data_IF_567930232854
#
_entry.id   IF_567930232854
#
_cell.length_a   1.000
_cell.length_b   1.000
_cell.length_c   1.000
_cell.angle_alpha   90.00
_cell.angle_beta   90.00
_cell.angle_gamma   90.00
#
_symmetry.space_group_name_H-M   'P 1'
#
loop_
_entity.id
_entity.type
_entity.pdbx_description
1 polymer ?
#
# COMPACT_ATOMS: atom_id res chain seq x y z
N UNK A 1 -9.41 -24.09 44.75
CA UNK A 1 -10.68 -23.06 43.47
C UNK A 1 -9.16 -23.57 42.43
N UNK A 2 -9.17 -24.50 41.71
CA UNK A 2 -8.47 -23.88 40.34
C UNK A 2 -8.46 -22.78 39.61
N UNK A 3 -7.73 -22.39 38.99
CA UNK A 3 -8.09 -20.88 38.22
C UNK A 3 -7.22 -21.31 37.09
N UNK A 4 -8.95 -21.71 36.26
CA UNK A 4 -8.65 -22.29 34.67
C UNK A 4 -8.21 -21.12 34.02
N UNK A 5 -6.62 -21.22 34.15
CA UNK A 5 -6.21 -20.07 33.19
C UNK A 5 -6.47 -20.88 31.27
N UNK A 6 -7.61 -20.05 30.49
CA UNK A 6 -6.89 -20.11 29.36
C UNK A 6 -6.06 -20.41 28.17
N UNK A 7 -5.52 -21.95 28.01
CA UNK A 7 -4.69 -22.49 26.88
C UNK A 7 -4.79 -21.29 25.63
N UNK A 8 -3.64 -20.44 25.32
CA UNK A 8 -3.67 -19.15 24.56
C UNK A 8 -2.88 -19.96 23.86
N UNK A 9 -3.28 -20.27 22.70
CA UNK A 9 -2.22 -20.78 21.76
C UNK A 9 -1.57 -19.65 21.13
N UNK A 10 -2.31 -18.67 20.64
CA UNK A 10 -1.66 -17.47 20.18
C UNK A 10 -2.41 -15.90 20.59
N UNK A 11 -1.16 -15.40 20.91
CA UNK A 11 -1.48 -13.94 20.81
C UNK A 11 -1.74 -12.61 19.85
N UNK A 12 -2.26 -11.52 19.90
CA UNK A 12 -1.76 -10.99 18.56
C UNK A 12 -0.68 -10.17 18.72
N UNK A 13 -0.12 -9.99 20.03
CA UNK A 13 1.02 -8.96 20.38
C UNK A 13 2.22 -10.11 19.11
N UNK A 14 2.35 -11.36 19.81
CA UNK A 14 3.29 -12.19 19.22
C UNK A 14 3.21 -12.51 17.42
N UNK A 15 1.63 -12.38 17.03
CA UNK A 15 1.28 -12.27 15.83
C UNK A 15 2.47 -10.97 15.40
N UNK A 16 2.33 -10.00 15.81
CA UNK A 16 2.42 -9.02 16.10
C UNK A 16 4.01 -8.57 15.50
N UNK A 17 4.47 -9.20 16.48
CA UNK A 17 6.37 -9.09 16.19
C UNK A 17 7.23 -9.93 15.55
N UNK A 18 5.96 -11.12 14.81
CA UNK A 18 6.99 -12.11 13.60
C UNK A 18 6.78 -11.38 12.72
N UNK A 19 5.75 -10.84 11.99
CA UNK A 19 5.28 -10.02 10.80
C UNK A 19 6.00 -9.02 10.37
N UNK A 20 6.84 -9.27 8.94
CA UNK A 20 7.50 -8.10 8.55
C UNK A 20 6.65 -7.22 8.11
N UNK A 21 7.58 -5.59 8.27
CA UNK A 21 6.85 -4.73 7.44
C UNK A 21 7.64 -3.61 6.59
N UNK A 22 7.02 -4.87 5.51
CA UNK A 22 7.74 -3.85 4.24
C UNK A 22 7.61 -2.32 4.22
N UNK A 23 8.45 -1.75 3.09
CA UNK A 23 8.71 -0.39 3.23
C UNK A 23 7.41 0.18 2.36
N UNK A 24 6.82 1.71 2.15
CA UNK A 24 5.85 2.33 1.57
C UNK A 24 6.19 2.46 0.23
N UNK A 25 5.41 2.70 -0.66
CA UNK A 25 6.17 2.88 -1.79
C UNK A 25 6.58 4.12 -2.55
N UNK A 26 7.67 4.46 -2.49
CA UNK A 26 8.25 6.03 -2.34
C UNK A 26 8.35 6.49 -4.05
N UNK A 27 8.13 7.48 -4.46
CA UNK A 27 8.70 8.07 -5.85
C UNK A 27 9.47 9.48 -5.34
N UNK A 28 10.94 9.39 -5.73
CA UNK A 28 10.99 10.78 -5.97
C UNK A 28 10.90 11.94 -7.08
N UNK A 29 10.83 12.53 -6.94
CA UNK A 29 10.22 13.93 -7.68
C UNK A 29 11.61 14.64 -7.94
N UNK A 30 11.29 16.11 -8.80
CA UNK A 30 12.24 16.65 -9.36
C UNK A 30 12.87 17.47 -7.76
N UNK A 31 14.24 17.77 -7.90
CA UNK A 31 14.61 19.01 -6.94
C UNK A 31 14.96 17.89 -5.70
N UNK A 32 14.84 16.87 -5.58
CA UNK A 32 15.21 15.90 -4.78
C UNK A 32 14.06 15.83 -3.20
N UNK A 33 12.85 16.16 -3.92
CA UNK A 33 11.42 15.95 -3.05
C UNK A 33 10.76 14.23 -3.11
N UNK A 34 10.16 14.28 -2.04
CA UNK A 34 9.62 13.03 -2.73
C UNK A 34 8.16 12.83 -2.07
N UNK A 35 7.46 12.16 -2.35
CA UNK A 35 6.28 11.30 -2.23
C UNK A 35 6.25 9.70 -1.72
N UNK A 36 5.36 9.99 -0.47
CA UNK A 36 5.44 8.76 0.01
C UNK A 36 3.42 7.89 -0.09
N UNK A 37 3.53 7.03 -0.27
CA UNK A 37 2.53 6.25 -0.38
C UNK A 37 2.08 5.48 0.87
N UNK A 38 0.53 5.14 1.53
CA UNK A 38 0.43 4.90 2.32
C UNK A 38 1.53 2.91 2.75
N UNK A 39 1.14 3.24 4.00
CA UNK A 39 1.96 1.77 3.85
C UNK A 39 0.47 0.82 3.98
N UNK A 40 0.26 0.06 3.82
CA UNK A 40 -0.73 -1.01 3.61
C UNK A 40 -0.85 -1.83 4.46
N UNK A 41 0.59 -1.98 5.33
CA UNK A 41 0.91 -2.99 6.17
C UNK A 41 0.58 -2.39 7.87
N UNK A 42 0.59 -0.99 7.99
CA UNK A 42 0.39 -0.41 8.91
C UNK A 42 -1.03 0.25 9.30
N UNK A 43 -1.98 0.03 7.94
CA UNK A 43 -3.56 0.51 7.65
C UNK A 43 -4.08 -0.45 8.33
N UNK A 44 -5.41 -0.34 8.65
CA UNK A 44 -6.37 -1.03 8.99
C UNK A 44 -6.98 -2.16 7.70
N UNK A 45 -7.33 -3.25 8.17
CA UNK A 45 -7.23 -4.42 6.83
C UNK A 45 -8.32 -3.90 6.12
N UNK A 46 -9.27 -3.13 6.86
CA UNK A 46 -10.55 -2.79 5.80
C UNK A 46 -10.34 -1.52 5.25
N UNK A 47 -9.30 -0.45 5.22
CA UNK A 47 -9.01 0.63 5.03
C UNK A 47 -7.93 0.34 3.64
N UNK A 48 -6.95 -0.70 4.06
CA UNK A 48 -6.09 -1.31 2.74
C UNK A 48 -6.82 -2.04 1.79
N UNK A 49 -8.06 -2.94 2.09
CA UNK A 49 -8.75 -3.12 0.73
C UNK A 49 -9.55 -1.82 0.67
N UNK A 50 -9.56 -0.98 0.96
CA UNK A 50 -10.36 -0.01 0.55
C UNK A 50 -9.44 1.04 -0.70
N UNK A 51 -8.16 1.04 -0.01
CA UNK A 51 -6.81 1.46 -0.72
C UNK A 51 -7.06 0.42 -2.52
N UNK A 52 -7.02 -0.62 -2.49
CA UNK A 52 -7.39 -1.36 -3.83
C UNK A 52 -8.30 -1.30 -4.68
N UNK A 53 -9.55 -1.25 -4.13
CA UNK A 53 -10.45 -0.78 -4.74
C UNK A 53 -10.75 0.78 -5.46
N UNK A 54 -10.00 1.43 -4.68
CA UNK A 54 -9.67 3.13 -5.34
C UNK A 54 -8.61 2.58 -6.60
N UNK A 55 -7.73 2.16 -6.26
CA UNK A 55 -6.65 1.89 -7.24
C UNK A 55 -7.17 0.89 -8.72
N UNK A 56 -7.66 -0.08 -8.15
CA UNK A 56 -8.17 -0.65 -9.59
C UNK A 56 -9.55 0.14 -10.23
N UNK A 57 -10.32 0.97 -9.35
CA UNK A 57 -10.86 2.19 -10.00
C UNK A 57 -10.36 3.26 -11.05
N UNK A 58 -9.32 3.58 -10.36
CA UNK A 58 -8.33 4.77 -11.06
C UNK A 58 -8.11 4.70 -12.51
N UNK A 59 -8.76 5.58 -12.67
CA UNK A 59 -8.62 5.81 -14.74
C UNK A 59 -7.44 6.47 -14.44
N UNK A 60 -6.55 6.72 -15.60
CA UNK A 60 -5.32 6.99 -16.17
C UNK A 60 -5.05 8.59 -15.96
N UNK A 61 -6.16 9.32 -16.19
CA UNK A 61 -5.81 10.61 -15.87
C UNK A 61 -6.72 11.52 -14.04
N UNK A 62 -7.17 10.38 -13.87
CA UNK A 62 -7.80 10.90 -12.42
C UNK A 62 -6.54 10.68 -11.05
N UNK A 63 -7.39 11.76 -10.62
CA UNK A 63 -6.05 12.65 -9.18
C UNK A 63 -6.90 11.97 -8.01
N UNK A 64 -8.22 11.93 -8.25
CA UNK A 64 -8.70 11.83 -6.91
C UNK A 64 -7.97 10.50 -5.97
N UNK A 65 -7.69 9.14 -6.52
CA UNK A 65 -7.00 8.18 -6.23
C UNK A 65 -5.59 8.98 -5.23
N UNK A 66 -5.29 9.68 -5.77
CA UNK A 66 -3.98 10.63 -5.25
C UNK A 66 -4.03 11.47 -4.08
N UNK A 67 -5.14 11.91 -4.45
CA UNK A 67 -5.58 13.17 -3.63
C UNK A 67 -6.23 12.69 -2.23
N UNK A 68 -6.64 11.57 -2.61
CA UNK A 68 -7.05 10.16 -1.00
C UNK A 68 -6.30 9.82 -0.41
N UNK A 69 -5.38 9.55 -1.01
CA UNK A 69 -4.00 8.28 -0.61
C UNK A 69 -2.65 9.15 -0.21
N UNK A 70 -2.58 10.17 -1.11
CA UNK A 70 -1.69 10.78 -0.51
C UNK A 70 -2.21 11.84 0.95
N UNK A 71 -0.71 12.14 1.48
CA UNK A 71 -0.75 13.22 2.30
C UNK A 71 -1.11 14.42 1.23
N UNK A 72 -1.63 15.91 1.78
CA UNK A 72 -1.77 17.11 1.32
C UNK A 72 -1.05 17.39 0.54
N UNK A 73 0.21 17.28 1.81
CA UNK A 73 2.09 17.94 0.92
C UNK A 73 2.19 17.21 -0.25
N UNK A 74 2.38 15.71 0.22
CA UNK A 74 3.15 14.72 -1.35
C UNK A 74 1.70 15.52 -2.52
N UNK A 75 0.78 15.20 -2.31
CA UNK A 75 -0.31 15.58 -3.40
C UNK A 75 -0.27 16.78 -4.25
N UNK A 76 -0.19 18.00 -3.39
CA UNK A 76 0.82 19.15 -4.17
C UNK A 76 1.84 19.21 -4.14
N UNK A 77 3.36 18.51 -3.60
CA UNK A 77 4.28 18.13 -4.68
C UNK A 77 3.86 17.43 -5.73
N UNK A 78 3.28 16.66 -5.96
CA UNK A 78 2.98 15.82 -7.22
C UNK A 78 2.36 16.42 -8.22
N UNK A 79 1.07 17.69 -7.83
CA UNK A 79 0.65 18.12 -8.86
C UNK A 79 1.24 19.51 -9.49
N UNK A 80 2.62 20.01 -8.52
CA UNK A 80 3.41 20.84 -9.16
C UNK A 80 4.57 20.48 -10.07
N UNK A 81 4.99 19.37 -10.32
CA UNK A 81 6.12 18.53 -11.10
C UNK A 81 4.78 18.44 -12.39
N UNK A 82 3.79 18.81 -12.61
CA UNK A 82 3.21 18.67 -14.07
C UNK A 82 3.32 18.17 -15.09
N UNK A 83 3.12 16.61 -14.37
CA UNK A 83 4.02 15.24 -15.82
C UNK A 83 3.15 15.25 -16.45
N UNK A 84 3.37 14.79 -17.58
CA UNK A 84 2.69 14.52 -18.66
C UNK A 84 1.61 13.07 -18.63
N UNK A 85 0.51 13.08 -18.70
CA UNK A 85 -0.35 11.47 -18.86
C UNK A 85 0.71 10.17 -18.58
N UNK A 86 1.57 10.06 -20.16
CA UNK A 86 2.00 8.55 -19.81
C UNK A 86 2.87 8.68 -18.94
N UNK A 87 3.58 9.73 -18.13
CA UNK A 87 4.46 9.27 -16.98
C UNK A 87 3.70 9.35 -15.82
N UNK A 88 1.92 9.86 -15.36
CA UNK A 88 0.96 9.33 -14.40
C UNK A 88 0.30 8.02 -14.42
N UNK A 89 0.38 7.56 -16.07
CA UNK A 89 0.03 6.12 -16.48
C UNK A 89 0.82 4.98 -15.97
N UNK A 90 1.84 5.72 -16.50
CA UNK A 90 3.37 4.71 -15.75
C UNK A 90 3.48 4.54 -14.00
N UNK A 91 3.34 5.67 -13.69
CA UNK A 91 2.84 5.56 -12.14
C UNK A 91 2.25 5.00 -11.34
N UNK A 92 0.93 4.64 -11.76
CA UNK A 92 -0.48 4.37 -11.17
C UNK A 92 -0.02 2.29 -11.74
N UNK A 93 0.59 2.35 -12.64
CA UNK A 93 0.88 0.64 -12.90
C UNK A 93 1.75 0.42 -12.55
N UNK A 94 2.75 1.23 -12.10
CA UNK A 94 4.18 0.26 -11.20
C UNK A 94 3.94 0.72 -9.26
N UNK A 95 2.66 1.76 -9.14
CA UNK A 95 2.42 1.75 -7.29
C UNK A 95 1.59 0.33 -7.52
N UNK A 96 0.65 -0.08 -8.42
CA UNK A 96 -0.42 -1.21 -8.68
C UNK A 96 0.55 -2.75 -8.37
N UNK A 97 1.77 -2.43 -9.36
CA UNK A 97 2.51 -3.84 -9.20
C UNK A 97 2.99 -3.96 -7.84
N UNK A 98 3.57 -2.91 -7.26
CA UNK A 98 4.29 -2.77 -6.03
C UNK A 98 3.77 -3.59 -5.03
N UNK A 99 2.44 -2.57 -4.89
CA UNK A 99 1.63 -3.66 -3.54
C UNK A 99 0.55 -5.03 -3.91
N UNK A 100 0.90 -5.32 -5.59
CA UNK A 100 0.20 -6.85 -5.79
C UNK A 100 1.39 -7.56 -5.07
N UNK A 101 2.51 -7.19 -5.36
CA UNK A 101 3.49 -8.30 -5.55
C UNK A 101 4.38 -8.10 -3.71
N UNK A 102 3.56 -7.20 -2.86
CA UNK A 102 4.17 -7.14 -1.40
C UNK A 102 3.42 -7.64 -0.72
N UNK A 103 2.18 -7.55 -0.96
CA UNK A 103 0.75 -8.56 -0.45
C UNK A 103 0.65 -9.77 -1.00
N UNK A 104 1.05 -9.96 -1.86
CA UNK A 104 0.97 -11.05 -2.71
C UNK A 104 -0.48 -11.24 -3.70
N UNK A 105 -0.95 -11.52 -4.66
CA UNK A 105 -1.91 -11.91 -5.09
C UNK A 105 -3.03 -12.29 -4.37
N UNK A 106 -3.98 -12.05 -3.73
CA UNK A 106 -5.29 -13.38 -3.18
C UNK A 106 -5.52 -14.21 -4.15
N UNK A 107 -5.02 -15.39 -3.62
CA UNK A 107 -4.62 -16.57 -4.43
C UNK A 107 -3.87 -17.18 -5.68
N UNK A 108 -2.55 -16.79 -5.13
CA UNK A 108 -1.20 -17.00 -6.42
C UNK A 108 -0.14 -17.30 -5.21
N UNK A 109 -0.49 -17.85 -4.08
CA UNK A 109 0.47 -18.50 -3.18
C UNK A 109 0.85 -20.07 -3.20
N UNK A 110 0.43 -20.48 -4.41
CA UNK A 110 1.20 -22.45 -4.39
C UNK A 110 0.99 -22.48 -5.97
N UNK A 111 1.92 -21.89 -7.27
CA UNK A 111 2.06 -22.19 -8.41
C UNK A 111 3.38 -21.92 -8.79
N UNK A 112 3.99 -21.82 -8.50
CA UNK A 112 5.50 -22.34 -8.63
C UNK A 112 6.59 -22.34 -7.84
N UNK A 113 6.94 -23.84 -7.01
CA UNK A 113 8.24 -23.68 -6.92
C UNK A 113 8.62 -25.51 -8.00
N UNK A 114 9.17 -25.13 -9.31
CA UNK A 114 9.97 -26.00 -10.03
C UNK A 114 11.00 -27.08 -8.88
#
# INVERSE_FOLDING_TARGET
MAVDKPNVNLSLASLEAEVAKPEPFVLALKGGKRITFPDLFDLPADEAGEFFKDLEATGQNDFTFLEKWLSEKDFEAYKAEKIPLRVHAALIQRVMAYYEQTVGKPGEDTASKS
#
